data_IF_661917493987
#
_entry.id   IF_661917493987
#
_cell.length_a   1.000
_cell.length_b   1.000
_cell.length_c   1.000
_cell.angle_alpha   90.00
_cell.angle_beta   90.00
_cell.angle_gamma   90.00
#
_symmetry.space_group_name_H-M   'P 1'
#
loop_
_entity.id
_entity.type
_entity.pdbx_description
1 polymer ?
#
# COMPACT_ATOMS: atom_id res chain seq x y z
N UNK A 1 32.73 -6.44 -18.91
CA UNK A 1 32.89 -7.38 -17.38
C UNK A 1 34.64 -7.38 -17.33
N UNK A 2 35.18 -6.40 -16.67
CA UNK A 2 36.80 -7.19 -15.73
C UNK A 2 36.11 -7.59 -14.48
N UNK A 3 36.47 -8.62 -13.96
CA UNK A 3 36.87 -9.85 -12.53
C UNK A 3 37.81 -8.80 -12.02
N UNK A 4 37.44 -8.25 -10.81
CA UNK A 4 38.14 -8.25 -9.84
C UNK A 4 39.24 -9.42 -9.40
N UNK A 5 40.15 -8.84 -9.68
CA UNK A 5 41.71 -10.30 -9.49
C UNK A 5 42.41 -9.44 -8.41
N UNK A 6 42.46 -10.11 -7.29
CA UNK A 6 43.08 -9.66 -6.48
C UNK A 6 44.87 -9.68 -6.95
N UNK A 7 44.84 -8.69 -6.03
CA UNK A 7 46.61 -7.72 -6.19
C UNK A 7 47.11 -7.85 -4.55
N UNK A 8 48.26 -9.15 -4.61
CA UNK A 8 48.85 -9.20 -3.37
C UNK A 8 49.46 -8.14 -2.72
N UNK A 9 49.80 -7.12 -1.74
CA UNK A 9 50.76 -6.42 -1.49
C UNK A 9 50.76 -6.77 -0.15
N UNK A 10 52.21 -7.28 -0.12
CA UNK A 10 53.28 -7.82 1.36
C UNK A 10 53.43 -6.46 2.08
N UNK A 11 53.23 -6.48 2.96
CA UNK A 11 53.84 -5.86 3.98
C UNK A 11 54.06 -6.58 5.02
N UNK A 12 54.68 -6.56 5.93
CA UNK A 12 55.31 -7.54 7.53
C UNK A 12 55.16 -6.52 7.78
N UNK A 13 54.65 -7.05 9.38
CA UNK A 13 54.65 -6.31 10.45
C UNK A 13 55.23 -7.61 11.67
N UNK A 14 56.42 -6.41 12.38
CA UNK A 14 56.79 -7.13 13.58
C UNK A 14 55.92 -8.12 14.37
N UNK A 15 56.43 -9.37 14.96
CA UNK A 15 55.21 -10.04 15.80
C UNK A 15 55.37 -9.14 17.78
N UNK A 16 54.85 -8.81 18.25
CA UNK A 16 55.09 -8.95 19.47
C UNK A 16 53.65 -9.75 20.40
N UNK A 17 53.87 -9.87 21.81
CA UNK A 17 53.76 -11.27 22.42
C UNK A 17 51.96 -10.63 22.58
N UNK A 18 50.98 -12.15 23.03
CA UNK A 18 49.74 -11.91 22.94
C UNK A 18 49.73 -12.08 24.69
N UNK A 19 49.73 -10.86 24.92
CA UNK A 19 48.57 -10.57 26.40
C UNK A 19 47.06 -10.62 26.54
N UNK A 20 46.74 -12.16 27.02
CA UNK A 20 45.36 -12.39 27.25
C UNK A 20 44.41 -11.03 28.18
N UNK A 21 43.16 -10.81 27.53
CA UNK A 21 42.39 -9.82 28.35
C UNK A 21 40.88 -10.29 27.78
N UNK A 22 39.79 -9.98 28.58
CA UNK A 22 38.75 -10.69 28.57
C UNK A 22 37.84 -10.03 27.93
N UNK A 23 37.54 -10.02 26.44
CA UNK A 23 36.25 -9.90 25.75
C UNK A 23 35.14 -10.08 25.93
N UNK A 24 34.29 -10.20 27.09
CA UNK A 24 32.87 -10.70 27.17
C UNK A 24 32.04 -10.29 28.07
N UNK A 25 32.56 -8.98 28.72
CA UNK A 25 31.91 -8.18 29.83
C UNK A 25 31.38 -7.19 29.33
N UNK A 26 31.53 -6.49 28.11
CA UNK A 26 30.86 -5.08 27.60
C UNK A 26 29.81 -5.14 26.76
N UNK A 27 28.91 -5.86 27.04
CA UNK A 27 27.55 -6.11 26.21
C UNK A 27 26.51 -6.39 27.63
N UNK A 28 27.12 -6.17 29.01
CA UNK A 28 25.83 -5.97 29.66
C UNK A 28 25.78 -5.57 30.87
N UNK A 29 26.45 -3.76 30.87
CA UNK A 29 27.02 -3.00 31.78
C UNK A 29 25.88 -1.87 30.97
N UNK A 30 25.15 -1.65 30.26
CA UNK A 30 24.29 -0.83 30.07
C UNK A 30 22.72 -0.58 30.89
N UNK A 31 22.70 -1.83 31.61
CA UNK A 31 21.44 -2.07 32.74
C UNK A 31 21.95 -2.16 33.99
N UNK A 32 22.10 -0.96 34.91
CA UNK A 32 22.18 -0.71 36.16
C UNK A 32 23.32 0.50 36.35
N UNK A 33 22.53 1.61 36.00
CA UNK A 33 23.13 2.76 37.10
C UNK A 33 22.08 3.82 36.89
N UNK A 34 22.12 3.91 38.33
CA UNK A 34 20.91 4.92 38.78
C UNK A 34 21.32 6.36 38.89
N UNK A 35 21.36 6.79 38.00
CA UNK A 35 21.67 8.84 37.86
C UNK A 35 19.69 9.41 37.95
N UNK A 36 19.46 9.44 39.08
CA UNK A 36 18.88 10.67 39.42
C UNK A 36 19.47 12.17 39.28
N UNK A 37 18.50 12.25 37.63
CA UNK A 37 18.38 13.77 37.02
C UNK A 37 17.50 13.51 35.84
N UNK A 38 17.08 12.74 35.47
CA UNK A 38 15.96 12.79 33.95
C UNK A 38 15.09 14.04 34.65
N UNK A 39 14.68 14.70 33.37
CA UNK A 39 13.65 15.67 33.69
C UNK A 39 12.32 15.08 33.93
N UNK A 40 11.61 14.18 34.86
CA UNK A 40 10.22 13.86 34.85
C UNK A 40 9.25 14.10 33.62
N UNK A 41 9.10 13.18 32.64
CA UNK A 41 8.30 13.83 31.92
C UNK A 41 6.84 13.81 32.05
N UNK A 42 6.88 15.63 32.05
CA UNK A 42 5.30 15.98 32.45
C UNK A 42 4.12 15.48 31.74
N UNK A 43 2.81 15.24 32.65
CA UNK A 43 2.21 14.71 32.11
C UNK A 43 1.60 15.09 30.61
N UNK A 44 1.14 14.36 29.71
CA UNK A 44 1.22 14.43 28.25
C UNK A 44 0.36 15.27 28.07
N UNK A 45 0.81 16.80 27.55
CA UNK A 45 0.26 17.99 26.99
C UNK A 45 -0.23 17.26 25.38
N UNK A 46 -1.66 17.05 24.95
CA UNK A 46 -1.80 16.55 23.30
C UNK A 46 -1.17 17.89 22.83
N UNK A 47 -0.47 17.63 20.92
CA UNK A 47 -0.24 18.94 20.62
C UNK A 47 -1.42 19.63 20.20
N UNK A 48 -1.06 21.05 20.49
CA UNK A 48 -2.50 21.85 20.52
C UNK A 48 -2.41 22.16 18.73
N UNK A 49 -3.58 21.93 18.26
CA UNK A 49 -4.32 21.90 17.22
C UNK A 49 -3.85 22.72 16.25
N UNK A 50 -3.24 23.68 16.52
CA UNK A 50 -2.08 25.14 15.89
C UNK A 50 -0.77 24.35 15.17
N UNK A 51 -0.28 23.00 15.77
CA UNK A 51 0.52 22.45 14.95
C UNK A 51 0.07 21.12 13.75
N UNK A 52 -1.34 21.24 13.51
CA UNK A 52 -2.40 20.33 12.55
C UNK A 52 -1.94 21.30 11.00
N UNK A 53 -1.24 22.32 10.74
CA UNK A 53 -1.22 22.83 9.39
C UNK A 53 -0.03 22.96 8.80
N UNK A 54 1.03 21.77 9.28
CA UNK A 54 2.18 21.50 8.72
C UNK A 54 1.51 20.12 7.60
N UNK A 55 1.92 20.42 6.39
CA UNK A 55 2.14 19.08 5.54
C UNK A 55 3.14 19.14 4.84
N UNK A 56 3.65 17.99 4.05
CA UNK A 56 4.64 17.43 3.40
C UNK A 56 4.11 17.86 1.60
N UNK A 57 5.01 17.96 1.26
CA UNK A 57 5.17 17.48 -0.43
C UNK A 57 6.93 17.49 -1.09
N UNK A 58 6.39 16.63 -1.68
CA UNK A 58 7.19 15.42 -2.21
C UNK A 58 6.89 15.23 -3.75
N UNK A 59 8.25 15.45 -4.35
CA UNK A 59 8.17 15.38 -5.50
C UNK A 59 9.22 14.58 -6.20
N UNK A 60 9.09 13.32 -7.19
CA UNK A 60 9.48 12.73 -8.09
C UNK A 60 9.22 11.85 -8.98
N UNK A 61 9.77 11.19 -9.66
CA UNK A 61 9.26 10.80 -10.95
C UNK A 61 8.15 9.31 -10.91
N UNK A 62 7.11 8.91 -11.25
CA UNK A 62 7.27 7.59 -11.55
C UNK A 62 8.08 6.71 -12.40
N UNK A 63 9.21 5.97 -11.94
CA UNK A 63 9.67 5.51 -12.23
C UNK A 63 9.51 4.06 -12.83
N UNK A 64 10.06 3.70 -14.18
CA UNK A 64 9.70 1.84 -14.51
C UNK A 64 10.28 1.21 -13.10
N UNK A 65 11.40 1.25 -12.82
CA UNK A 65 12.20 0.36 -12.20
C UNK A 65 11.21 0.02 -10.47
N UNK A 66 10.91 0.82 -10.11
CA UNK A 66 10.14 0.35 -8.90
C UNK A 66 8.61 0.17 -9.27
N UNK A 67 8.17 0.52 -10.05
CA UNK A 67 6.82 -0.39 -10.53
C UNK A 67 6.91 -1.92 -10.93
N UNK A 68 8.18 -2.08 -11.36
CA UNK A 68 8.66 -3.40 -12.62
C UNK A 68 8.80 -4.52 -11.31
N UNK A 69 9.66 -3.78 -10.64
CA UNK A 69 10.57 -4.62 -9.21
C UNK A 69 9.09 -5.04 -8.20
N UNK A 70 8.17 -4.29 -7.99
CA UNK A 70 7.14 -4.02 -7.32
C UNK A 70 6.09 -5.48 -7.51
N UNK A 71 5.93 -5.38 -9.19
CA UNK A 71 5.14 -6.36 -9.86
C UNK A 71 6.14 -7.27 -10.15
N UNK A 72 6.98 -7.76 -9.80
CA UNK A 72 7.84 -8.79 -9.77
C UNK A 72 7.45 -9.58 -8.44
N UNK A 73 8.16 -8.72 -7.56
CA UNK A 73 7.03 -8.89 -6.31
C UNK A 73 5.67 -9.44 -5.88
N UNK A 74 5.12 -9.02 -7.02
CA UNK A 74 3.50 -8.97 -7.03
C UNK A 74 3.11 -10.40 -7.62
N UNK A 75 3.76 -10.71 -8.46
CA UNK A 75 3.95 -12.15 -9.15
C UNK A 75 4.48 -13.20 -8.42
N UNK A 76 4.97 -13.24 -7.69
CA UNK A 76 6.03 -14.19 -7.02
C UNK A 76 4.78 -14.15 -5.49
N UNK A 77 4.39 -13.61 -4.99
CA UNK A 77 3.20 -13.75 -4.24
C UNK A 77 2.01 -14.17 -5.03
N UNK A 78 1.87 -14.54 -6.07
CA UNK A 78 -0.03 -14.23 -6.50
C UNK A 78 0.21 -15.42 -8.16
N UNK A 79 -1.11 -16.09 -8.42
CA UNK A 79 -0.69 -16.50 -9.59
C UNK A 79 -0.34 -16.46 -10.99
N UNK A 80 -0.27 -17.11 -11.58
CA UNK A 80 0.48 -16.38 -12.99
C UNK A 80 -0.48 -15.91 -14.20
N UNK A 81 -1.72 -15.98 -13.91
CA UNK A 81 -2.94 -15.91 -14.32
C UNK A 81 -3.54 -14.20 -13.75
N UNK A 82 -2.89 -13.55 -12.95
CA UNK A 82 -2.84 -12.41 -12.04
C UNK A 82 -2.14 -11.36 -12.50
N UNK A 83 -0.98 -11.97 -13.84
CA UNK A 83 0.12 -11.01 -13.70
C UNK A 83 -0.49 -10.29 -14.59
N UNK A 84 -0.01 -9.11 -14.46
CA UNK A 84 0.20 -7.85 -15.21
C UNK A 84 1.21 -7.71 -16.23
N UNK A 85 1.58 -7.93 -17.39
CA UNK A 85 2.30 -7.86 -18.67
C UNK A 85 2.42 -6.56 -18.98
N UNK A 86 3.77 -5.66 -18.91
CA UNK A 86 3.44 -4.78 -19.65
C UNK A 86 2.52 -3.16 -19.55
N UNK A 87 1.52 -3.45 -18.03
CA UNK A 87 1.09 -2.40 -17.80
C UNK A 87 1.63 -1.06 -18.17
N UNK A 88 2.76 -0.78 -16.92
CA UNK A 88 3.37 0.31 -17.08
C UNK A 88 3.87 0.76 -18.01
N UNK A 89 3.64 0.77 -19.19
CA UNK A 89 4.14 1.38 -20.69
C UNK A 89 3.12 1.84 -20.84
N UNK A 90 1.54 1.45 -20.29
CA UNK A 90 0.57 2.14 -20.96
C UNK A 90 -0.14 2.79 -19.59
N UNK A 91 -0.71 2.22 -18.65
CA UNK A 91 -1.27 3.07 -17.31
C UNK A 91 -0.38 2.23 -16.35
N UNK A 92 -0.45 2.57 -14.67
CA UNK A 92 0.34 1.89 -13.71
C UNK A 92 -0.86 1.03 -13.50
N UNK A 93 -0.64 0.07 -12.76
CA UNK A 93 -1.84 -0.87 -12.22
C UNK A 93 -2.13 0.07 -11.19
N UNK A 94 -2.97 -0.22 -10.20
CA UNK A 94 -4.04 0.66 -9.57
C UNK A 94 -2.79 -0.34 -8.18
N UNK A 95 -2.65 0.21 -6.95
CA UNK A 95 -1.94 -0.15 -5.94
C UNK A 95 -0.09 0.21 -5.77
N UNK A 96 0.17 0.49 -7.27
CA UNK A 96 1.53 0.81 -7.90
C UNK A 96 2.20 2.00 -7.01
N UNK A 97 0.82 3.27 -6.59
CA UNK A 97 1.75 4.17 -6.04
C UNK A 97 2.12 4.00 -4.52
N UNK A 98 1.65 2.62 -3.90
CA UNK A 98 2.44 1.80 -2.51
C UNK A 98 3.93 2.12 -2.86
N UNK A 99 4.38 1.92 -3.57
CA UNK A 99 6.19 2.34 -4.13
C UNK A 99 6.63 3.03 -4.28
N UNK A 100 6.19 4.55 -4.32
CA UNK A 100 6.58 5.74 -4.48
C UNK A 100 6.02 6.87 -3.59
N UNK A 101 7.29 7.43 -3.17
CA UNK A 101 7.05 8.92 -2.59
C UNK A 101 7.23 8.19 -0.67
N UNK A 102 8.53 7.09 -1.02
CA UNK A 102 8.54 6.80 0.17
C UNK A 102 9.23 7.08 1.68
N UNK A 103 9.15 6.74 2.66
CA UNK A 103 10.00 7.28 3.69
C UNK A 103 11.19 8.13 3.35
N UNK A 104 11.27 9.51 3.66
CA UNK A 104 12.50 10.42 3.45
C UNK A 104 12.98 10.66 4.12
N UNK A 105 13.08 10.30 5.31
CA UNK A 105 14.24 10.53 6.48
C UNK A 105 15.35 9.47 6.27
N UNK A 106 16.80 9.94 6.58
CA UNK A 106 18.11 9.40 6.58
C UNK A 106 17.33 7.99 7.75
N UNK A 107 18.48 7.12 7.59
CA UNK A 107 18.15 6.08 8.66
C UNK A 107 18.45 6.77 9.74
N UNK A 108 19.56 7.92 10.09
CA UNK A 108 20.23 8.29 11.34
C UNK A 108 18.77 9.05 11.77
N UNK A 109 17.43 9.16 10.95
CA UNK A 109 16.53 9.95 11.70
C UNK A 109 15.20 9.44 11.31
N UNK A 110 15.04 7.92 11.30
CA UNK A 110 14.17 7.44 11.72
C UNK A 110 13.63 7.14 13.69
N UNK A 111 12.38 6.96 13.71
CA UNK A 111 11.84 6.86 14.73
C UNK A 111 12.60 5.23 15.24
N UNK A 112 12.47 5.04 16.86
CA UNK A 112 13.21 3.95 17.25
C UNK A 112 12.69 2.25 16.79
N UNK A 113 11.60 2.37 15.83
CA UNK A 113 11.12 1.70 15.62
C UNK A 113 11.73 0.88 14.00
N UNK A 114 12.03 2.23 13.63
CA UNK A 114 12.51 1.90 12.56
C UNK A 114 11.97 2.28 11.60
N UNK A 115 10.91 3.70 11.27
CA UNK A 115 9.71 4.18 10.61
C UNK A 115 9.91 5.32 10.96
N UNK A 116 9.06 6.26 9.98
CA UNK A 116 9.48 7.65 9.83
C UNK A 116 8.64 8.30 11.09
N UNK A 117 9.75 9.82 11.43
CA UNK A 117 9.64 10.06 13.02
C UNK A 117 8.23 11.08 13.31
N UNK A 118 8.54 11.64 11.54
CA UNK A 118 7.17 12.68 11.64
C UNK A 118 5.69 12.22 12.00
N UNK A 119 5.63 11.15 11.68
CA UNK A 119 4.36 10.47 11.98
C UNK A 119 4.38 9.88 13.60
N UNK A 120 5.06 10.16 14.20
CA UNK A 120 4.77 9.84 15.87
C UNK A 120 3.90 10.92 16.34
N UNK A 121 2.66 10.39 16.72
CA UNK A 121 3.04 11.75 17.77
C UNK A 121 3.17 12.49 19.04
N UNK A 122 2.98 13.70 19.15
CA UNK A 122 3.47 14.02 20.88
C UNK A 122 3.71 13.66 21.64
N UNK A 123 4.44 13.50 22.61
CA UNK A 123 4.21 12.38 23.72
C UNK A 123 3.98 11.10 23.48
N UNK A 124 3.99 10.73 22.67
CA UNK A 124 4.23 9.42 22.18
C UNK A 124 5.58 8.39 22.31
N UNK A 125 6.03 7.41 23.31
CA UNK A 125 7.34 7.34 23.36
C UNK A 125 7.55 5.23 23.03
N UNK A 126 8.31 5.34 21.73
CA UNK A 126 8.35 4.29 21.29
C UNK A 126 9.90 4.10 21.56
N UNK A 127 10.47 4.42 22.48
CA UNK A 127 11.36 3.97 23.18
C UNK A 127 11.12 2.81 24.05
N UNK A 128 9.76 2.86 24.79
CA UNK A 128 9.32 2.47 25.78
C UNK A 128 9.01 0.67 25.60
N UNK A 129 9.41 -0.10 25.76
CA UNK A 129 9.27 -1.56 26.08
C UNK A 129 7.37 -2.08 25.44
N UNK A 130 7.21 -2.92 24.33
CA UNK A 130 5.52 -2.93 24.28
C UNK A 130 5.25 -1.77 23.46
N UNK A 131 5.58 -0.78 23.51
CA UNK A 131 4.90 0.71 22.40
C UNK A 131 5.33 0.17 20.85
N UNK A 132 4.08 -0.09 20.42
CA UNK A 132 3.98 -0.12 19.07
C UNK A 132 3.17 0.61 18.33
N UNK A 133 3.90 0.70 17.04
CA UNK A 133 3.13 1.52 15.72
C UNK A 133 2.54 0.48 15.00
N UNK A 134 0.95 0.63 14.30
CA UNK A 134 0.65 -0.54 13.70
C UNK A 134 0.15 0.49 12.30
N UNK A 135 0.10 -0.21 11.09
CA UNK A 135 -1.37 0.70 9.97
C UNK A 135 -2.10 -0.50 10.05
N UNK A 136 -3.22 0.61 10.56
CA UNK A 136 -4.34 -0.35 11.19
C UNK A 136 -5.32 -0.45 9.91
N UNK A 137 -5.36 0.66 8.88
CA UNK A 137 -5.95 0.52 7.72
C UNK A 137 -5.67 1.31 7.00
N UNK A 138 -6.85 1.42 5.83
CA UNK A 138 -7.19 3.10 5.39
C UNK A 138 -7.95 3.27 4.66
N UNK A 139 -8.03 4.26 3.36
CA UNK A 139 -8.74 4.13 2.40
C UNK A 139 -8.24 4.57 1.12
N UNK A 140 -8.26 3.94 -0.18
CA UNK A 140 -7.85 4.68 -1.70
C UNK A 140 -9.08 4.71 -2.51
N UNK A 141 -8.89 6.02 -2.78
CA UNK A 141 -9.98 6.55 -3.88
C UNK A 141 -8.86 6.87 -5.06
N UNK A 142 -9.64 6.37 -6.36
CA UNK A 142 -8.93 6.52 -7.81
C UNK A 142 -9.98 7.72 -7.98
N UNK A 143 -9.81 8.68 -9.05
CA UNK A 143 -10.73 9.55 -9.62
C UNK A 143 -10.74 9.69 -11.12
N UNK A 144 -11.40 10.21 -11.54
CA UNK A 144 -11.97 9.99 -13.07
C UNK A 144 -10.38 10.11 -14.17
N UNK A 145 -10.77 9.44 -14.88
CA UNK A 145 -9.45 9.40 -15.94
C UNK A 145 -8.19 9.30 -15.02
N UNK A 146 -8.08 8.59 -13.90
CA UNK A 146 -6.47 7.80 -13.30
C UNK A 146 -5.62 6.74 -14.42
N UNK A 147 -6.87 5.83 -14.98
CA UNK A 147 -6.22 5.02 -15.96
C UNK A 147 -5.29 5.67 -17.37
N UNK A 148 -5.88 6.83 -17.36
CA UNK A 148 -5.34 7.18 -18.34
C UNK A 148 -3.88 8.77 -18.29
N UNK A 149 -3.75 9.27 -17.00
CA UNK A 149 -3.19 9.53 -16.32
C UNK A 149 -2.26 9.29 -15.42
N UNK A 150 -1.98 8.06 -14.85
CA UNK A 150 -1.35 7.90 -13.87
C UNK A 150 -0.40 7.11 -14.41
N UNK A 151 0.71 7.33 -14.95
CA UNK A 151 1.78 6.77 -16.14
C UNK A 151 3.32 7.14 -15.77
N UNK A 152 4.09 6.58 -16.22
CA UNK A 152 5.38 7.20 -15.82
C UNK A 152 5.92 7.88 -17.17
N UNK A 153 5.11 7.85 -18.27
CA UNK A 153 5.49 8.89 -19.51
C UNK A 153 4.26 9.36 -20.18
N UNK A 154 4.33 10.94 -20.35
CA UNK A 154 3.74 11.88 -21.53
C UNK A 154 3.44 10.82 -22.46
N UNK A 155 1.54 11.09 -22.60
CA UNK A 155 1.20 10.84 -23.71
C UNK A 155 1.53 11.55 -24.88
N UNK A 156 1.82 10.92 -26.24
CA UNK A 156 2.63 11.58 -27.68
C UNK A 156 4.02 12.28 -27.09
N UNK A 157 4.82 12.43 -26.14
CA UNK A 157 5.77 12.78 -25.55
C UNK A 157 6.97 11.60 -25.22
N UNK A 158 6.62 10.72 -26.22
CA UNK A 158 7.79 9.34 -26.19
C UNK A 158 8.56 9.31 -24.85
N UNK A 159 9.83 9.10 -24.66
CA UNK A 159 10.17 8.78 -23.13
C UNK A 159 10.40 9.92 -22.08
N UNK A 160 9.56 11.00 -22.35
CA UNK A 160 9.55 12.00 -21.60
C UNK A 160 8.49 11.80 -20.26
N UNK A 161 9.38 11.66 -18.85
CA UNK A 161 8.68 11.31 -17.74
C UNK A 161 7.68 12.51 -16.93
N UNK A 162 6.86 11.79 -16.62
CA UNK A 162 5.79 12.84 -15.69
C UNK A 162 6.94 13.27 -14.52
N UNK A 163 6.46 14.72 -13.98
CA UNK A 163 6.62 14.92 -12.78
C UNK A 163 5.41 14.67 -11.75
N UNK A 164 5.59 13.79 -11.04
CA UNK A 164 4.88 13.54 -9.83
C UNK A 164 4.74 14.31 -8.56
N UNK A 165 3.67 15.00 -8.07
CA UNK A 165 3.63 15.49 -6.31
C UNK A 165 2.78 14.78 -5.78
N UNK A 166 3.50 14.68 -4.60
CA UNK A 166 2.59 13.83 -3.68
C UNK A 166 2.82 14.80 -2.11
N UNK A 167 1.46 15.02 -2.24
CA UNK A 167 0.78 15.85 -0.61
C UNK A 167 0.59 15.03 0.50
N UNK A 168 1.26 14.90 1.31
CA UNK A 168 0.78 14.07 2.95
C UNK A 168 0.33 15.06 3.60
N UNK A 169 -0.45 15.37 4.57
CA UNK A 169 -0.99 16.08 5.84
C UNK A 169 -1.49 14.83 6.56
N UNK A 170 -1.42 15.43 7.91
CA UNK A 170 -2.11 15.22 9.29
C UNK A 170 -3.75 15.13 9.29
N UNK A 171 -4.13 14.86 8.97
CA UNK A 171 -5.94 14.29 8.66
C UNK A 171 -6.68 15.06 10.32
N UNK A 172 -6.29 14.45 10.78
CA UNK A 172 -6.56 13.79 12.31
C UNK A 172 -6.18 13.14 13.13
N UNK A 173 -6.64 13.15 15.01
CA UNK A 173 -5.64 11.86 15.22
C UNK A 173 -7.13 11.73 16.01
N UNK A 174 -7.32 10.32 16.82
CA UNK A 174 -8.23 10.31 17.96
C UNK A 174 -7.58 9.49 18.78
N UNK A 175 -7.33 9.49 20.22
CA UNK A 175 -7.10 8.93 21.42
C UNK A 175 -8.55 8.36 21.75
N UNK A 176 -8.27 7.06 22.07
CA UNK A 176 -9.05 6.22 22.30
C UNK A 176 -8.34 5.17 23.57
N UNK A 177 -9.80 5.42 24.80
CA UNK A 177 -8.96 5.13 26.20
C UNK A 177 -9.85 4.02 26.55
N UNK A 178 -9.01 2.62 27.28
CA UNK A 178 -9.33 1.39 27.68
C UNK A 178 -8.66 0.98 28.95
N UNK A 179 -9.69 1.67 30.10
CA UNK A 179 -9.04 1.44 31.64
C UNK A 179 -8.24 2.44 31.73
N UNK A 180 -6.92 2.76 31.67
CA UNK A 180 -5.54 3.19 32.52
C UNK A 180 -4.82 3.19 31.19
N UNK A 181 -5.04 2.56 29.79
CA UNK A 181 -4.30 2.18 28.52
C UNK A 181 -5.13 3.35 27.83
N UNK A 182 -4.01 3.59 27.00
CA UNK A 182 -4.84 4.69 26.19
C UNK A 182 -4.19 4.06 24.88
N UNK A 183 -5.39 4.51 23.85
CA UNK A 183 -3.92 4.49 22.09
C UNK A 183 -4.51 5.54 21.22
N UNK A 184 -3.83 5.84 20.49
CA UNK A 184 -3.65 7.01 19.66
C UNK A 184 -3.58 6.42 18.13
N UNK A 185 -5.06 6.68 17.46
CA UNK A 185 -4.66 6.66 15.87
C UNK A 185 -4.77 8.11 15.20
N UNK A 186 -3.50 8.05 14.26
CA UNK A 186 -3.49 9.26 13.71
C UNK A 186 -3.49 8.67 12.15
N UNK A 187 -4.59 9.90 11.86
CA UNK A 187 -4.88 9.89 9.84
C UNK A 187 -3.80 10.81 9.33
N UNK A 188 -3.51 9.98 8.40
CA UNK A 188 -2.19 10.61 7.44
C UNK A 188 -3.52 10.40 6.05
N UNK A 189 -3.40 11.98 5.19
CA UNK A 189 -4.27 11.90 3.81
C UNK A 189 -2.76 12.30 2.96
N UNK A 190 -2.91 11.34 1.85
CA UNK A 190 -2.36 11.80 0.80
C UNK A 190 -2.53 11.91 -0.32
N UNK A 191 -2.57 13.01 -1.30
CA UNK A 191 -3.09 13.47 -2.77
C UNK A 191 -1.47 12.93 -3.52
N UNK A 192 -2.14 12.49 -4.85
CA UNK A 192 -1.23 12.11 -5.40
C UNK A 192 -1.58 13.11 -7.54
N UNK A 193 -0.80 14.31 -7.76
CA UNK A 193 -0.91 14.84 -9.08
C UNK A 193 0.34 14.87 -9.79
N UNK A 194 -0.05 15.58 -10.55
CA UNK A 194 0.85 16.03 -12.20
C UNK A 194 1.43 18.06 -11.47
N UNK A 195 2.34 17.86 -11.74
CA UNK A 195 2.47 19.91 -11.96
C UNK A 195 1.81 20.59 -12.69
N UNK A 196 2.36 19.67 -14.14
CA UNK A 196 1.62 20.69 -15.49
C UNK A 196 0.50 20.89 -15.09
N UNK A 197 -0.81 20.20 -14.42
CA UNK A 197 -2.25 20.26 -14.69
C UNK A 197 -2.15 21.11 -13.59
N UNK A 198 -1.12 21.82 -12.18
CA UNK A 198 -1.57 22.80 -11.86
C UNK A 198 -1.83 22.48 -10.40
N UNK A 199 -1.01 21.37 -9.66
CA UNK A 199 -0.50 20.85 -8.45
C UNK A 199 0.24 21.60 -7.77
N UNK A 200 0.22 22.44 -6.89
CA UNK A 200 0.95 23.45 -6.86
C UNK A 200 1.16 23.51 -4.99
N UNK A 201 1.88 24.08 -4.32
CA UNK A 201 2.80 24.08 -3.14
C UNK A 201 1.47 24.27 -1.86
N UNK A 202 2.45 23.48 -0.61
CA UNK A 202 2.06 23.57 0.85
C UNK A 202 1.44 24.86 0.80
N UNK A 203 -0.06 25.22 1.41
CA UNK A 203 -0.49 26.36 1.62
C UNK A 203 -1.68 27.16 0.60
N UNK A 204 -1.67 26.58 -0.33
CA UNK A 204 -2.72 26.63 -1.52
C UNK A 204 -3.66 25.28 -1.41
N UNK A 205 -5.25 25.36 -1.67
CA UNK A 205 -6.04 23.80 -1.36
C UNK A 205 -5.45 23.71 -2.98
N UNK A 206 -5.17 22.26 -3.42
CA UNK A 206 -4.92 21.75 -4.71
C UNK A 206 -6.44 22.15 -5.23
N UNK A 207 -6.33 21.81 -6.62
CA UNK A 207 -7.62 22.11 -7.45
C UNK A 207 -7.86 20.69 -7.40
N UNK A 208 -9.58 20.68 -6.53
CA UNK A 208 -9.44 18.90 -6.19
C UNK A 208 -9.80 18.09 -7.72
N UNK A 209 -9.92 18.87 -9.40
CA UNK A 209 -10.05 18.42 -10.71
C UNK A 209 -8.37 17.81 -10.90
N UNK A 210 -7.20 17.66 -10.19
CA UNK A 210 -6.28 17.76 -10.46
C UNK A 210 -5.64 16.62 -9.85
N UNK A 211 -5.97 15.81 -8.40
CA UNK A 211 -5.97 14.85 -7.77
C UNK A 211 -5.97 13.48 -8.51
N UNK A 212 -5.60 12.73 -8.74
CA UNK A 212 -5.60 11.21 -9.38
C UNK A 212 -5.99 10.37 -8.30
N UNK A 213 -5.50 9.93 -7.48
CA UNK A 213 -5.19 9.11 -6.22
C UNK A 213 -5.36 10.50 -4.93
N UNK A 214 -6.37 10.14 -4.18
CA UNK A 214 -6.38 10.10 -2.64
C UNK A 214 -6.15 8.81 -1.66
N UNK A 215 -5.26 9.17 -0.45
CA UNK A 215 -4.64 7.83 0.08
C UNK A 215 -5.12 7.94 1.74
N UNK A 216 -5.94 7.57 2.11
CA UNK A 216 -5.86 7.70 3.80
C UNK A 216 -5.22 6.34 4.60
N UNK A 217 -4.30 6.71 5.51
CA UNK A 217 -3.41 6.19 6.00
C UNK A 217 -3.70 5.87 7.77
N UNK A 218 -4.14 4.80 7.78
CA UNK A 218 -4.56 5.15 10.03
C UNK A 218 -2.85 4.48 10.41
N UNK A 219 -2.90 4.85 11.49
CA UNK A 219 -1.32 4.40 11.95
C UNK A 219 -2.03 4.15 13.65
N UNK A 220 -1.72 3.38 14.24
CA UNK A 220 -2.10 3.10 15.42
C UNK A 220 -0.93 3.07 16.22
N UNK A 221 -0.55 4.02 17.53
CA UNK A 221 0.26 3.80 18.63
C UNK A 221 -0.19 3.42 20.11
N UNK A 222 0.18 2.38 20.35
CA UNK A 222 0.09 1.26 21.30
C UNK A 222 0.77 1.08 22.39
N UNK A 223 0.33 1.63 23.44
CA UNK A 223 1.72 1.96 24.42
C UNK A 223 1.99 0.51 25.21
N UNK A 224 1.42 -0.37 25.09
CA UNK A 224 1.79 -1.51 25.27
C UNK A 224 0.53 -2.81 24.15
N UNK A 225 1.47 -3.17 23.22
CA UNK A 225 0.67 -3.73 22.46
C UNK A 225 1.29 -5.71 22.37
N UNK A 226 -0.38 -6.38 23.00
CA UNK A 226 -0.32 -7.64 23.58
C UNK A 226 -1.15 -7.85 22.03
N UNK A 227 -0.66 -9.04 20.83
CA UNK A 227 -1.22 -9.39 19.75
C UNK A 227 -2.47 -10.66 20.75
N UNK A 228 -3.29 -9.86 20.57
CA UNK A 228 -5.09 -10.87 21.34
C UNK A 228 -5.21 -11.95 20.00
N UNK A 229 -5.16 -12.89 20.09
CA UNK A 229 -5.65 -13.96 18.97
C UNK A 229 -7.18 -13.69 19.09
N UNK A 230 -8.02 -13.05 18.06
CA UNK A 230 -9.17 -12.44 17.82
C UNK A 230 -9.70 -13.39 16.43
N UNK A 231 -10.20 -13.84 16.36
CA UNK A 231 -11.10 -14.25 15.44
C UNK A 231 -12.10 -13.43 14.72
N UNK A 232 -12.37 -12.62 13.93
CA UNK A 232 -13.33 -12.27 13.16
C UNK A 232 -13.98 -12.74 12.47
N UNK A 233 -15.59 -12.75 12.52
CA UNK A 233 -15.97 -14.10 11.49
C UNK A 233 -15.86 -12.95 10.18
N UNK A 234 -16.24 -13.85 8.92
CA UNK A 234 -16.28 -13.75 7.66
C UNK A 234 -17.60 -13.08 7.32
N UNK A 235 -18.06 -12.54 5.64
CA UNK A 235 -19.01 -11.97 5.33
C UNK A 235 -19.78 -13.03 4.86
N UNK A 236 -18.92 -14.16 4.59
CA UNK A 236 -20.00 -15.38 4.38
C UNK A 236 -18.76 -16.63 3.40
N UNK A 237 -19.40 -16.76 2.40
CA UNK A 237 -18.67 -18.04 1.45
C UNK A 237 -18.54 -17.21 0.29
N UNK A 238 -16.85 -17.36 -0.28
CA UNK A 238 -16.20 -16.40 -1.00
C UNK A 238 -16.85 -16.70 -2.43
N UNK A 239 -16.96 -15.91 -3.14
CA UNK A 239 -17.16 -16.23 -4.30
C UNK A 239 -15.88 -16.70 -5.56
N UNK A 240 -15.09 -16.21 -4.71
CA UNK A 240 -13.26 -16.35 -5.45
C UNK A 240 -12.26 -16.63 -4.58
N UNK A 241 -11.67 -16.99 -3.92
CA UNK A 241 -10.31 -17.02 -3.09
C UNK A 241 -9.18 -17.28 -4.05
N UNK A 242 -7.97 -17.45 -3.21
CA UNK A 242 -6.52 -17.53 -3.18
C UNK A 242 -5.49 -17.28 -1.89
N UNK A 243 -4.97 -18.21 -2.09
CA UNK A 243 -3.99 -18.62 -1.12
C UNK A 243 -2.49 -18.50 -1.34
N UNK A 244 -1.41 -17.52 -0.38
CA UNK A 244 -0.05 -16.97 -0.50
C UNK A 244 0.24 -17.55 1.26
N UNK A 245 1.88 -17.75 0.85
CA UNK A 245 2.80 -17.57 1.52
C UNK A 245 3.65 -16.91 1.94
N UNK A 246 3.60 -15.68 2.66
CA UNK A 246 4.83 -14.83 2.78
C UNK A 246 5.99 -15.34 2.99
N UNK A 247 7.03 -15.05 2.26
CA UNK A 247 8.56 -14.96 2.62
C UNK A 247 9.29 -14.37 3.49
N UNK A 248 10.43 -14.40 4.42
CA UNK A 248 11.33 -13.56 4.96
C UNK A 248 11.71 -12.65 3.46
N UNK A 249 12.08 -13.09 2.29
CA UNK A 249 13.12 -12.32 1.39
C UNK A 249 12.16 -11.71 0.50
N UNK A 250 10.15 -11.69 0.50
CA UNK A 250 9.33 -10.66 -0.26
C UNK A 250 9.48 -9.87 0.57
N UNK A 251 9.04 -9.87 2.26
CA UNK A 251 8.92 -8.82 2.52
C UNK A 251 10.21 -8.03 3.24
N UNK A 252 11.60 -8.23 3.08
CA UNK A 252 12.40 -7.57 3.04
C UNK A 252 12.67 -6.87 1.56
N UNK A 253 12.20 -7.08 0.13
CA UNK A 253 12.06 -6.66 -0.76
C UNK A 253 11.07 -5.34 -1.22
N UNK A 254 9.63 -5.81 -0.01
CA UNK A 254 8.51 -4.84 0.03
C UNK A 254 9.31 -3.87 0.92
N UNK A 255 9.98 -4.09 1.93
CA UNK A 255 10.65 -3.32 2.60
C UNK A 255 11.74 -2.01 1.65
N UNK A 256 12.69 -2.85 0.92
CA UNK A 256 13.63 -1.85 0.68
C UNK A 256 12.88 -1.51 -0.83
N UNK A 257 11.39 -1.50 -1.51
CA UNK A 257 10.99 -0.69 -2.06
C UNK A 257 10.46 0.32 -2.03
N UNK A 258 9.98 0.07 -0.58
CA UNK A 258 9.35 0.92 0.10
C UNK A 258 9.92 2.14 1.37
N UNK A 259 11.31 2.09 0.90
CA UNK A 259 12.29 2.90 1.88
C UNK A 259 11.63 1.96 3.40
N UNK A 260 11.07 1.22 3.97
CA UNK A 260 10.60 1.37 5.13
C UNK A 260 11.30 -0.10 5.89
N UNK A 261 12.22 0.70 6.74
CA UNK A 261 13.14 -0.24 7.64
C UNK A 261 12.33 -0.89 9.15
N UNK A 262 11.19 -0.57 8.87
CA UNK A 262 10.53 -0.65 10.57
C UNK A 262 10.74 -2.31 10.64
N UNK A 263 11.11 -2.07 11.87
CA UNK A 263 11.55 -3.98 12.65
C UNK A 263 10.86 -4.98 12.60
N UNK A 264 9.30 -4.37 12.69
CA UNK A 264 8.59 -5.69 12.45
C UNK A 264 8.17 -6.39 11.56
N UNK A 265 8.81 -5.72 10.36
CA UNK A 265 8.87 -6.63 9.43
C UNK A 265 10.34 -7.36 8.90
N UNK A 266 11.25 -7.34 9.78
CA UNK A 266 12.76 -7.33 9.29
C UNK A 266 12.76 -9.00 9.79
N UNK A 267 12.14 -9.18 11.02
CA UNK A 267 12.30 -10.74 11.54
C UNK A 267 11.76 -11.89 11.02
N UNK A 268 13.06 -12.78 10.34
CA UNK A 268 12.25 -13.80 9.54
C UNK A 268 11.83 -14.80 9.81
N UNK A 269 11.33 -14.57 11.28
CA UNK A 269 10.76 -15.76 11.88
C UNK A 269 9.13 -15.44 12.34
N UNK A 270 9.06 -14.14 13.03
CA UNK A 270 8.21 -13.22 13.17
C UNK A 270 7.84 -12.32 12.80
N UNK A 271 8.25 -11.85 11.65
CA UNK A 271 7.88 -10.63 10.56
C UNK A 271 6.63 -10.70 10.14
N UNK A 272 6.03 -9.58 10.63
CA UNK A 272 4.74 -8.92 10.18
C UNK A 272 4.18 -8.83 8.98
N UNK A 273 3.88 -8.94 8.33
CA UNK A 273 3.43 -8.35 6.77
C UNK A 273 3.38 -7.08 6.60
N UNK A 274 3.11 -6.40 5.80
CA UNK A 274 2.63 -5.24 5.59
C UNK A 274 1.64 -4.35 5.42
N UNK A 275 1.13 -3.93 5.90
CA UNK A 275 -0.26 -3.20 5.60
C UNK A 275 -0.54 -2.93 4.12
N UNK A 276 0.25 -2.12 3.44
CA UNK A 276 0.44 -1.72 2.34
C UNK A 276 0.05 -3.03 1.71
N UNK A 277 1.09 -3.91 1.81
CA UNK A 277 1.56 -4.88 1.26
C UNK A 277 0.03 -5.64 0.63
N UNK A 278 -0.81 -6.01 2.10
CA UNK A 278 -2.08 -6.93 1.94
C UNK A 278 -2.84 -6.07 0.87
N UNK A 279 -2.64 -5.05 1.30
CA UNK A 279 -3.98 -3.85 0.44
C UNK A 279 -3.69 -4.02 -1.30
N UNK A 280 -1.81 -3.88 -2.12
CA UNK A 280 -1.88 -4.21 -2.84
C UNK A 280 -2.26 -5.64 -3.32
N UNK A 281 -2.10 -6.78 -2.65
CA UNK A 281 -2.57 -8.20 -2.99
C UNK A 281 -4.05 -8.30 -3.07
N UNK A 282 -4.76 -7.17 -2.37
CA UNK A 282 -5.96 -7.27 -2.06
C UNK A 282 -6.91 -7.00 -3.92
N UNK A 283 -6.07 -5.67 -4.17
CA UNK A 283 -6.23 -4.54 -5.23
C UNK A 283 -6.37 -6.09 -6.06
N UNK A 284 -4.73 -6.37 -6.68
CA UNK A 284 -4.94 -7.42 -7.59
C UNK A 284 -5.50 -8.36 -7.95
N UNK A 285 -5.97 -8.99 -6.94
CA UNK A 285 -6.91 -10.40 -6.86
C UNK A 285 -8.59 -9.70 -7.05
N UNK A 286 -8.87 -8.32 -6.78
CA UNK A 286 -9.64 -7.82 -7.23
C UNK A 286 -9.45 -7.71 -8.67
N UNK A 287 -8.88 -6.95 -9.28
CA UNK A 287 -8.42 -6.56 -10.84
C UNK A 287 -8.90 -7.86 -11.88
N UNK A 288 -8.29 -8.83 -11.12
CA UNK A 288 -8.13 -10.68 -11.76
C UNK A 288 -9.50 -11.11 -11.91
N UNK A 289 -10.58 -11.08 -10.41
CA UNK A 289 -11.63 -11.42 -10.14
C UNK A 289 -12.70 -10.67 -11.20
N UNK A 290 -12.37 -9.09 -11.31
CA UNK A 290 -13.65 -8.65 -12.31
C UNK A 290 -12.89 -8.63 -13.92
N UNK A 291 -11.98 -8.83 -14.63
CA UNK A 291 -11.58 -8.40 -15.46
C UNK A 291 -11.00 -9.71 -16.16
N UNK A 292 -11.07 -10.85 -15.58
CA UNK A 292 -10.12 -11.84 -16.02
C UNK A 292 -8.30 -12.19 -16.81
N UNK A 293 -7.79 -12.62 -17.32
CA UNK A 293 -6.93 -12.96 -17.10
C UNK A 293 -5.70 -11.90 -18.14
N UNK A 294 -6.79 -10.99 -19.01
CA UNK A 294 -6.55 -9.86 -20.12
C UNK A 294 -7.26 -8.86 -19.71
N UNK A 295 -7.37 -8.12 -18.05
CA UNK A 295 -7.85 -7.07 -17.48
C UNK A 295 -6.50 -6.61 -17.35
N UNK A 296 -5.78 -5.48 -17.81
CA UNK A 296 -4.59 -4.86 -17.66
C UNK A 296 -4.99 -3.98 -16.67
N UNK A 297 -6.00 -3.24 -16.71
CA UNK A 297 -5.61 -1.85 -15.59
C UNK A 297 -7.59 -2.70 -14.85
N UNK A 298 -7.53 -2.04 -13.89
CA UNK A 298 -8.14 -2.27 -12.31
C UNK A 298 -9.47 -1.05 -12.92
N UNK A 299 -10.86 -1.17 -12.26
CA UNK A 299 -11.83 -0.21 -12.20
C UNK A 299 -12.17 0.16 -11.09
N UNK A 300 -11.67 -0.12 -9.91
CA UNK A 300 -11.56 0.02 -8.55
C UNK A 300 -11.60 1.40 -8.31
N UNK A 301 -12.67 1.69 -8.07
CA UNK A 301 -13.18 3.74 -7.49
C UNK A 301 -12.53 3.66 -6.61
N UNK A 302 -13.30 3.10 -5.43
CA UNK A 302 -12.51 3.23 -4.01
C UNK A 302 -12.30 2.08 -3.34
N UNK A 303 -11.37 2.06 -2.29
CA UNK A 303 -11.60 1.00 -1.42
C UNK A 303 -11.29 1.39 0.16
N UNK A 304 -11.74 0.73 1.34
CA UNK A 304 -11.70 1.17 2.52
C UNK A 304 -11.40 -0.63 2.66
N UNK A 305 -10.51 -0.04 3.71
CA UNK A 305 -9.33 -1.00 4.51
C UNK A 305 -9.24 -1.35 6.25
N UNK A 306 -9.19 -2.10 6.61
CA UNK A 306 -9.17 -2.28 8.12
C UNK A 306 -8.31 -3.74 8.17
N UNK A 307 -6.87 -3.33 9.20
CA UNK A 307 -5.98 -4.49 9.43
C UNK A 307 -6.70 -4.90 10.69
N UNK A 308 -6.88 -6.11 10.95
CA UNK A 308 -7.52 -6.42 12.43
C UNK A 308 -6.88 -6.98 13.46
N UNK A 309 -5.98 -7.98 12.68
CA UNK A 309 -4.66 -8.75 13.73
C UNK A 309 -3.66 -9.27 12.46
N UNK A 310 -2.21 -8.98 12.69
CA UNK A 310 -1.02 -9.20 11.99
C UNK A 310 -0.83 -10.13 11.51
N UNK A 311 -0.90 -10.27 10.34
CA UNK A 311 -0.35 -11.75 9.39
C UNK A 311 1.42 -11.84 9.61
N UNK A 312 1.66 -13.10 9.63
CA UNK A 312 2.50 -13.76 9.91
C UNK A 312 3.47 -14.00 8.79
N UNK A 313 5.11 -13.88 8.78
CA UNK A 313 5.82 -14.71 7.80
C UNK A 313 5.71 -15.77 8.28
N UNK A 314 5.98 -16.77 6.74
CA UNK A 314 5.67 -18.03 6.78
C UNK A 314 4.33 -18.65 6.78
N UNK A 315 3.47 -18.09 7.28
CA UNK A 315 1.86 -18.13 7.72
C UNK A 315 1.08 -18.37 6.25
N UNK A 316 0.65 -19.55 6.08
CA UNK A 316 -0.57 -19.51 4.55
C UNK A 316 -1.83 -18.58 5.44
N UNK A 317 -2.34 -17.65 4.53
CA UNK A 317 -3.33 -16.66 4.59
C UNK A 317 -4.12 -16.88 3.00
N UNK A 318 -5.19 -16.14 3.12
CA UNK A 318 -5.98 -16.62 2.29
C UNK A 318 -6.81 -15.24 1.92
N UNK A 319 -6.49 -14.75 0.67
CA UNK A 319 -7.64 -13.42 -0.07
C UNK A 319 -8.61 -14.17 -0.46
N UNK A 320 -9.98 -13.45 0.37
CA UNK A 320 -11.40 -14.03 -0.21
C UNK A 320 -12.35 -12.93 -0.91
N UNK A 321 -13.15 -12.91 -1.82
CA UNK A 321 -13.67 -11.76 -2.21
C UNK A 321 -15.40 -12.20 -2.53
N UNK A 322 -15.68 -11.40 -2.34
CA UNK A 322 -17.62 -11.47 -2.81
C UNK A 322 -18.44 -10.57 -3.29
N UNK A 323 -18.80 -10.64 -4.56
CA UNK A 323 -19.63 -9.17 -4.96
C UNK A 323 -20.59 -9.18 -4.01
N UNK A 324 -20.97 -7.83 -3.73
CA UNK A 324 -22.78 -7.68 -3.01
C UNK A 324 -23.62 -8.34 -4.00
N UNK A 325 -24.95 -8.81 -3.25
CA UNK A 325 -25.83 -8.38 -4.46
C UNK A 325 -26.20 -7.17 -4.64
N UNK A 326 -26.60 -6.63 -6.31
CA UNK A 326 -27.46 -5.39 -6.54
C UNK A 326 -28.39 -5.54 -5.26
N UNK A 327 -28.41 -4.31 -4.65
CA UNK A 327 -29.54 -4.05 -3.55
C UNK A 327 -30.58 -3.07 -4.62
N UNK A 328 -31.95 -3.51 -4.85
CA UNK A 328 -32.56 -2.87 -5.40
C UNK A 328 -32.79 -1.37 -4.36
N UNK A 329 -32.24 -0.13 -5.40
CA UNK A 329 -32.33 0.54 -3.96
C UNK A 329 -34.03 0.74 -3.82
N UNK A 330 -33.80 0.47 -2.45
CA UNK A 330 -35.53 1.17 -1.80
C UNK A 330 -35.69 2.69 -1.86
N UNK A 331 -36.99 2.88 -2.64
CA UNK A 331 -36.58 3.84 -2.49
C UNK A 331 -36.94 5.21 -1.63
N UNK A 332 -36.51 6.42 -1.48
CA UNK A 332 -36.13 7.36 -0.74
C UNK A 332 -37.60 7.39 0.72
N UNK A 333 -38.68 6.96 -0.27
CA UNK A 333 -39.92 7.08 0.66
C UNK A 333 -39.97 6.03 1.83
N UNK A 334 -39.00 4.82 2.04
CA UNK A 334 -39.00 4.03 3.20
C UNK A 334 -38.20 4.21 4.80
N UNK A 335 -37.76 5.66 3.98
CA UNK A 335 -36.60 6.07 5.35
C UNK A 335 -37.19 7.06 6.37
N UNK A 336 -38.22 7.59 5.93
CA UNK A 336 -38.57 9.01 6.56
C UNK A 336 -39.64 8.14 7.69
N UNK A 337 -39.74 6.98 8.64
CA UNK A 337 -40.28 6.55 9.84
C UNK A 337 -39.43 6.29 10.63
N UNK A 338 -39.47 7.29 11.31
CA UNK A 338 -38.58 6.96 12.97
C UNK A 338 -37.78 7.56 13.46
N UNK A 339 -37.08 8.08 14.76
CA UNK A 339 -36.66 9.32 14.59
C UNK A 339 -34.86 9.74 15.08
N UNK A 340 -34.82 10.77 14.70
CA UNK A 340 -33.20 11.50 15.28
C UNK A 340 -32.73 11.10 16.49
N UNK A 341 -31.17 10.63 16.73
CA UNK A 341 -30.51 11.42 18.12
C UNK A 341 -29.23 10.81 17.20
N UNK A 342 -28.36 11.50 17.69
CA UNK A 342 -27.29 11.76 18.20
C UNK A 342 -26.52 12.63 17.18
N UNK A 343 -26.16 13.92 17.44
CA UNK A 343 -25.63 15.45 17.33
C UNK A 343 -23.97 15.06 15.90
N UNK A 344 -24.24 15.23 14.96
CA UNK A 344 -23.36 16.92 14.67
C UNK A 344 -22.13 17.06 14.84
N UNK A 345 -21.28 16.62 13.74
CA UNK A 345 -20.05 17.56 13.39
C UNK A 345 -19.65 16.77 12.31
N UNK A 346 -19.37 17.68 11.05
CA UNK A 346 -19.12 17.87 9.38
C UNK A 346 -19.98 17.60 8.51
N UNK A 347 -19.97 19.18 8.66
CA UNK A 347 -21.35 19.43 7.69
C UNK A 347 -20.25 20.85 6.54
N UNK A 348 -19.78 20.67 5.62
CA UNK A 348 -19.56 21.70 4.32
C UNK A 348 -19.02 20.97 2.94
N UNK A 349 -17.95 19.61 3.42
CA UNK A 349 -17.64 19.35 2.42
C UNK A 349 -18.37 17.57 1.47
N UNK A 350 -19.70 17.41 2.39
CA UNK A 350 -20.18 16.34 1.38
C UNK A 350 -21.46 16.73 0.98
N UNK A 351 -21.30 18.08 1.00
CA UNK A 351 -22.52 18.93 0.18
C UNK A 351 -21.83 19.37 -1.48
N UNK A 352 -21.02 19.43 -1.20
CA UNK A 352 -19.89 19.34 -2.67
C UNK A 352 -19.47 18.29 -3.85
N UNK A 353 -19.37 17.10 -3.41
CA UNK A 353 -19.45 16.35 -3.60
C UNK A 353 -20.75 15.47 -4.44
N UNK A 354 -22.02 16.40 -4.34
CA UNK A 354 -23.27 16.10 -4.32
C UNK A 354 -23.48 16.70 -5.08
N UNK A 355 -22.95 18.32 -5.15
CA UNK A 355 -23.19 19.35 -6.21
C UNK A 355 -22.44 18.72 -7.48
N UNK A 356 -21.45 18.18 -7.23
CA UNK A 356 -20.69 17.51 -8.82
C UNK A 356 -21.06 16.89 -9.07
N UNK A 357 -22.11 15.77 -8.52
CA UNK A 357 -22.98 14.71 -9.12
C UNK A 357 -23.85 15.17 -10.27
N UNK A 358 -24.46 16.58 -9.58
CA UNK A 358 -25.58 16.85 -10.35
C UNK A 358 -25.13 17.85 -11.57
N UNK A 359 -24.54 18.71 -11.14
CA UNK A 359 -23.57 19.76 -12.31
C UNK A 359 -23.27 18.92 -13.44
N UNK A 360 -22.27 17.79 -13.85
CA UNK A 360 -21.84 16.42 -13.98
C UNK A 360 -23.10 16.20 -15.12
N UNK A 361 -24.44 15.92 -14.45
CA UNK A 361 -25.89 15.80 -15.09
C UNK A 361 -26.65 16.84 -16.22
N UNK A 362 -26.33 17.79 -15.71
CA UNK A 362 -26.56 19.11 -16.28
C UNK A 362 -26.61 19.16 -17.99
N UNK A 363 -25.11 18.88 -18.72
CA UNK A 363 -24.27 19.34 -19.39
C UNK A 363 -24.15 18.06 -20.72
N UNK A 364 -25.08 17.13 -20.46
CA UNK A 364 -24.93 15.61 -21.47
C UNK A 364 -26.35 15.40 -22.11
N UNK A 365 -26.99 16.48 -22.73
CA UNK A 365 -27.61 15.66 -23.37
C UNK A 365 -27.31 14.89 -24.48
N UNK A 366 -27.22 13.49 -24.66
CA UNK A 366 -26.94 12.37 -24.75
C UNK A 366 -27.02 11.27 -24.27
N UNK A 367 -27.81 10.02 -24.98
CA UNK A 367 -28.16 8.92 -23.83
C UNK A 367 -26.75 8.64 -23.39
N UNK A 368 -26.45 8.81 -22.37
CA UNK A 368 -25.48 8.25 -21.80
C UNK A 368 -25.86 7.04 -21.14
N UNK A 369 -24.87 5.77 -21.09
CA UNK A 369 -24.85 4.64 -20.70
C UNK A 369 -24.83 4.59 -18.75
N UNK A 370 -25.61 4.49 -18.03
CA UNK A 370 -25.55 5.12 -17.12
C UNK A 370 -24.50 4.00 -16.36
N UNK A 371 -23.04 4.63 -15.94
CA UNK A 371 -22.53 3.70 -15.39
C UNK A 371 -22.28 2.70 -14.39
N UNK A 372 -22.63 1.30 -14.12
CA UNK A 372 -23.09 0.70 -13.22
C UNK A 372 -21.85 0.71 -12.23
N UNK A 373 -21.87 0.66 -10.71
CA UNK A 373 -21.14 0.14 -9.28
C UNK A 373 -21.52 -0.82 -8.72
N UNK A 374 -20.53 -1.76 -8.85
CA UNK A 374 -20.46 -2.93 -8.10
C UNK A 374 -19.79 -3.03 -6.91
N UNK A 375 -19.86 -3.37 -5.62
CA UNK A 375 -19.64 -2.94 -4.17
C UNK A 375 -19.27 -4.56 -4.14
N UNK A 376 -17.93 -4.95 -3.71
CA UNK A 376 -17.34 -6.05 -3.09
C UNK A 376 -16.94 -6.26 -1.32
N UNK A 377 -17.24 -7.13 -1.01
CA UNK A 377 -16.83 -7.78 0.17
C UNK A 377 -15.00 -8.30 -0.08
N UNK A 378 -13.88 -7.60 0.10
CA UNK A 378 -12.95 -8.32 0.24
C UNK A 378 -12.11 -8.39 1.42
N UNK A 379 -11.48 -9.45 1.98
CA UNK A 379 -10.81 -10.27 3.01
C UNK A 379 -9.68 -10.91 3.29
N UNK A 380 -9.02 -10.96 3.99
CA UNK A 380 -7.87 -12.05 4.29
C UNK A 380 -7.86 -12.96 5.36
N UNK A 381 -8.14 -14.01 5.09
CA UNK A 381 -8.03 -14.88 6.32
C UNK A 381 -6.88 -15.56 6.87
N UNK A 382 -6.37 -15.27 8.15
CA UNK A 382 -5.30 -15.78 8.76
C UNK A 382 -5.60 -17.70 8.56
N UNK A 383 -4.74 -18.62 8.89
CA UNK A 383 -4.68 -19.87 8.86
C UNK A 383 -6.07 -20.63 10.08
N UNK A 384 -6.21 -19.79 11.03
CA UNK A 384 -7.34 -20.19 11.51
C UNK A 384 -8.81 -19.91 10.86
N UNK A 385 -8.85 -19.06 9.73
CA UNK A 385 -10.06 -18.74 9.02
C UNK A 385 -10.87 -17.54 9.56
N UNK A 386 -9.99 -17.07 10.65
CA UNK A 386 -10.69 -15.59 11.19
C UNK A 386 -10.48 -14.86 10.41
N UNK A 387 -10.76 -13.37 10.10
CA UNK A 387 -10.28 -12.05 9.11
C UNK A 387 -9.16 -11.43 9.67
N UNK A 388 -8.29 -11.40 9.02
CA UNK A 388 -6.88 -10.95 9.47
C UNK A 388 -7.12 -9.36 9.12
N UNK A 389 -7.73 -8.89 7.91
CA UNK A 389 -7.52 -8.08 6.65
C UNK A 389 -9.27 -7.87 6.41
N UNK A 390 -10.03 -6.64 6.09
CA UNK A 390 -11.27 -6.97 6.08
C UNK A 390 -11.41 -5.14 5.05
N UNK A 391 -12.01 -5.22 4.31
CA UNK A 391 -12.19 -4.31 2.89
C UNK A 391 -13.58 -3.97 2.60
N UNK A 392 -13.78 -3.32 1.75
CA UNK A 392 -15.03 -2.70 0.63
C UNK A 392 -14.46 -2.04 0.08
N UNK A 393 -14.92 -2.50 -1.30
CA UNK A 393 -14.11 -2.00 -2.94
C UNK A 393 -15.70 -1.91 -3.51
N UNK A 394 -15.95 -0.74 -4.42
CA UNK A 394 -16.23 0.08 -5.35
C UNK A 394 -15.84 0.18 -6.43
N UNK A 395 -16.34 -0.88 -7.32
CA UNK A 395 -15.85 -1.21 -8.91
C UNK A 395 -16.38 -0.58 -9.69
N UNK A 396 -16.24 -0.07 -10.73
CA UNK A 396 -16.86 0.54 -11.73
C UNK A 396 -17.34 -0.85 -12.95
N UNK A 397 -18.36 -1.27 -13.07
CA UNK A 397 -18.72 -2.10 -14.04
C UNK A 397 -18.96 -1.57 -15.28
N UNK A 398 -18.21 -2.20 -16.10
CA UNK A 398 -18.52 -1.66 -17.50
C UNK A 398 -19.97 -2.31 -18.02
N UNK A 399 -20.89 -1.78 -19.32
CA UNK A 399 -21.93 -2.22 -19.24
C UNK A 399 -21.45 -3.97 -19.93
N UNK A 400 -22.09 -4.95 -19.52
CA UNK A 400 -21.81 -6.12 -20.30
C UNK A 400 -22.32 -6.01 -21.64
N UNK A 401 -20.74 -5.83 -22.50
CA UNK A 401 -20.79 -6.10 -24.13
C UNK A 401 -21.15 -8.06 -24.18
N UNK A 402 -21.83 -8.01 -24.70
CA UNK A 402 -21.50 -9.58 -25.15
C UNK A 402 -20.31 -9.53 -25.71
N UNK A 403 -19.41 -10.66 -25.68
CA UNK A 403 -18.59 -11.15 -26.24
C UNK A 403 -18.99 -10.87 -27.77
N UNK A 404 -18.46 -9.83 -28.75
CA UNK A 404 -18.36 -9.74 -29.84
C UNK A 404 -17.63 -10.88 -30.52
N UNK A 405 -18.45 -12.00 -31.01
CA UNK A 405 -17.74 -13.06 -31.51
C UNK A 405 -16.46 -12.66 -32.99
N UNK A 406 -15.49 -12.41 -32.21
CA UNK A 406 -14.13 -11.93 -33.36
C UNK A 406 -13.67 -13.65 -33.78
N UNK A 407 -14.40 -13.78 -35.09
CA UNK A 407 -13.53 -14.63 -36.12
C UNK A 407 -12.31 -14.08 -36.35
N UNK A 408 -11.66 -15.23 -35.26
CA UNK A 408 -9.93 -15.52 -35.89
C UNK A 408 -9.90 -15.68 -37.16
N UNK A 409 -9.28 -15.26 -38.24
CA UNK A 409 -8.65 -15.74 -39.51
C UNK A 409 -7.95 -17.41 -39.01
N UNK A 410 -8.17 -18.28 -39.46
CA UNK A 410 -7.46 -19.84 -39.40
C UNK A 410 -6.25 -19.80 -40.03
N UNK A 411 -5.04 -20.41 -38.97
CA UNK A 411 -3.81 -20.27 -39.24
C UNK A 411 -2.80 -19.66 -39.96
N UNK A 412 -2.18 -18.71 -39.18
CA UNK A 412 -0.44 -18.36 -39.60
C UNK A 412 0.17 -19.41 -38.59
N UNK A 413 0.58 -20.29 -38.14
CA UNK A 413 1.62 -21.27 -37.52
C UNK A 413 2.57 -21.46 -38.29
N UNK A 414 3.35 -20.29 -38.17
CA UNK A 414 5.15 -20.77 -38.96
C UNK A 414 5.71 -21.41 -37.49
N UNK A 415 5.24 -23.09 -38.33
CA UNK A 415 6.23 -23.53 -37.36
C UNK A 415 8.17 -23.10 -38.31
N UNK A 416 8.80 -22.43 -37.71
CA UNK A 416 10.65 -22.87 -37.95
C UNK A 416 10.66 -23.71 -37.84
N UNK A 417 11.28 -25.25 -38.92
CA UNK A 417 11.79 -26.09 -38.53
C UNK A 417 13.30 -25.61 -38.64
N UNK A 418 13.66 -25.95 -37.16
CA UNK A 418 15.34 -25.78 -37.09
C UNK A 418 15.80 -26.70 -38.16
N UNK A 419 16.97 -26.09 -38.74
CA UNK A 419 17.91 -27.00 -40.12
C UNK A 419 18.37 -27.70 -38.97
N UNK A 420 19.09 -28.94 -40.19
CA UNK A 420 20.31 -29.78 -39.45
C UNK A 420 21.54 -29.04 -39.28
N UNK A 421 21.74 -27.85 -40.12
CA UNK A 421 23.01 -27.08 -39.72
C UNK A 421 23.32 -26.44 -38.25
N UNK A 422 22.01 -26.19 -37.79
CA UNK A 422 21.86 -25.37 -36.43
C UNK A 422 21.82 -25.99 -35.41
N UNK A 423 21.17 -27.65 -35.51
CA UNK A 423 21.20 -28.27 -34.49
C UNK A 423 22.95 -29.02 -34.23
N UNK A 424 23.62 -28.99 -35.16
CA UNK A 424 25.01 -29.31 -35.08
C UNK A 424 26.21 -28.30 -34.50
N UNK A 425 25.65 -27.04 -34.55
CA UNK A 425 26.17 -25.73 -33.96
C UNK A 425 25.91 -26.08 -32.56
N UNK A 426 24.64 -26.16 -31.69
CA UNK A 426 24.22 -26.36 -30.30
C UNK A 426 24.88 -27.45 -29.37
N UNK A 427 25.60 -28.41 -30.53
CA UNK A 427 26.12 -29.24 -29.77
C UNK A 427 27.37 -29.31 -29.30
N UNK A 428 28.14 -28.44 -30.27
CA UNK A 428 29.39 -28.38 -30.22
C UNK A 428 29.67 -27.30 -29.00
N UNK A 429 29.11 -26.34 -28.46
CA UNK A 429 29.59 -25.36 -27.22
C UNK A 429 29.02 -26.08 -26.06
N UNK A 430 29.33 -27.43 -25.68
CA UNK A 430 28.21 -28.41 -25.02
C UNK A 430 29.81 -29.59 -24.63
N UNK A 431 30.46 -29.71 -25.36
CA UNK A 431 31.96 -30.67 -24.81
C UNK A 431 33.25 -29.00 -24.92
#
# INVERSE_FOLDING_TARGET
MRLWTSSRLSLRHPVLPLARTPGAALLQRRFNGTHSDDPVAGPYTPPSLSQAKSGWIWKDHFAVGPARRFNTLLNDLLPDAFILHDGYKKAMPQGSHLVYFPIHAAPSKLAPDGAESQHVPGGFDLTKPGATRLWVGGSLTFFDDWAQQVRCFKPGGGSTPYLWTCRETFAGMKVLKRGDESKAVVELKRTYGTEEEGFREVGEEPVEEQVYIEETRLLAFVPNFEPKATSFGTPGEPDFEYKFTPTPEQLFQFSALTNNAHFIHLDREKGIVHGPLTLALMLRTLTHAVHGPTGTVSDVLKISYRNLCPLYVGQEATICLRKRPEEMEKSPEEMEKHPKEVEKTLNGREKSLEERRKSTEETKNSPEEKESISVWDVWIQEPGGGMAVKATAHVRTAPAQPPKAKKYPESDRVTKEISPQEQAQWTKART
#
